data_IF_945142003312
#
_entry.id   IF_945142003312
#
_cell.length_a   1.000
_cell.length_b   1.000
_cell.length_c   1.000
_cell.angle_alpha   90.00
_cell.angle_beta   90.00
_cell.angle_gamma   90.00
#
_symmetry.space_group_name_H-M   'P 1'
#
loop_
_entity.id
_entity.type
_entity.pdbx_description
1 polymer ?
#
# COMPACT_ATOMS: atom_id res chain seq x y z
N UNK A 1 -18.42 13.05 -4.37
CA UNK A 1 -18.16 12.34 -5.44
C UNK A 1 -16.88 11.56 -5.28
N UNK A 2 -15.78 12.32 -5.37
CA UNK A 2 -14.10 12.60 -5.31
C UNK A 2 -13.55 11.41 -4.29
N UNK A 3 -14.55 11.55 -2.79
CA UNK A 3 -14.86 10.35 -1.97
C UNK A 3 -14.93 9.05 -1.93
N UNK A 4 -16.22 9.02 -2.61
CA UNK A 4 -16.59 7.66 -3.00
C UNK A 4 -15.36 7.05 -3.75
N UNK A 5 -14.87 7.76 -4.89
CA UNK A 5 -14.46 6.88 -5.80
C UNK A 5 -12.96 6.90 -5.09
N UNK A 6 -12.53 7.59 -4.15
CA UNK A 6 -11.38 7.49 -3.21
C UNK A 6 -11.48 6.40 -2.34
N UNK A 7 -12.42 5.44 -1.36
CA UNK A 7 -12.73 4.56 -1.11
C UNK A 7 -13.02 3.95 -1.79
N UNK A 8 -13.54 3.56 -2.96
CA UNK A 8 -13.44 2.25 -4.03
C UNK A 8 -12.34 2.23 -4.41
N UNK A 9 -11.68 3.18 -4.84
CA UNK A 9 -9.89 2.86 -5.20
C UNK A 9 -9.10 2.16 -3.62
N UNK A 10 -8.97 3.03 -2.89
CA UNK A 10 -9.01 2.62 -2.11
C UNK A 10 -9.08 1.23 -1.27
N UNK A 11 -10.42 0.62 -1.59
CA UNK A 11 -10.58 -0.97 -0.95
C UNK A 11 -9.90 -1.86 -2.02
N UNK A 12 -10.11 -1.52 -3.47
CA UNK A 12 -9.44 -2.55 -4.17
C UNK A 12 -7.77 -2.73 -4.73
N UNK A 13 -7.42 -1.24 -3.96
CA UNK A 13 -5.91 -1.21 -3.48
C UNK A 13 -5.60 -2.25 -3.00
N UNK A 14 -6.48 -2.51 -1.38
CA UNK A 14 -5.53 -3.10 -0.35
C UNK A 14 -5.45 -4.36 -0.31
N UNK A 15 -6.14 -5.24 -1.43
CA UNK A 15 -6.34 -7.01 -1.47
C UNK A 15 -4.52 -6.63 -2.94
N UNK A 16 -4.77 -5.30 -3.64
CA UNK A 16 -3.86 -5.38 -4.46
C UNK A 16 -2.49 -5.13 -4.34
N UNK A 17 -2.44 -4.24 -3.06
CA UNK A 17 -0.92 -4.55 -2.28
C UNK A 17 -0.31 -5.19 -1.59
N UNK A 18 -1.38 -5.76 -1.16
CA UNK A 18 -1.46 -7.03 -0.05
C UNK A 18 -0.55 -8.11 -0.84
N UNK A 19 -1.59 -8.54 -1.68
CA UNK A 19 -1.25 -10.11 -2.44
C UNK A 19 -0.09 -9.49 -3.58
N UNK A 20 0.28 -7.80 -4.29
CA UNK A 20 1.17 -8.04 -4.77
C UNK A 20 2.22 -7.84 -4.16
N UNK A 21 2.72 -7.94 -3.10
CA UNK A 21 3.72 -7.90 -2.42
C UNK A 21 3.85 -9.28 -2.65
N UNK A 22 3.14 -10.22 -1.50
CA UNK A 22 3.13 -11.53 -1.14
C UNK A 22 3.55 -12.59 -2.33
N UNK A 23 2.99 -12.30 -3.27
CA UNK A 23 3.26 -13.16 -4.95
C UNK A 23 4.61 -12.45 -5.02
N UNK A 24 5.03 -11.18 -5.27
CA UNK A 24 6.62 -11.06 -5.64
C UNK A 24 7.59 -11.68 -4.54
N UNK A 25 7.24 -11.37 -3.60
CA UNK A 25 8.00 -11.87 -2.67
C UNK A 25 8.22 -13.53 -2.56
N UNK A 26 7.40 -14.42 -2.94
CA UNK A 26 6.96 -15.55 -3.49
C UNK A 26 7.93 -16.06 -4.35
N UNK A 27 7.84 -15.50 -5.59
CA UNK A 27 8.42 -15.75 -6.68
C UNK A 27 9.39 -15.09 -6.82
N UNK A 28 10.11 -14.17 -6.08
CA UNK A 28 11.76 -14.19 -5.73
C UNK A 28 11.91 -15.11 -4.99
N UNK A 29 11.79 -15.48 -3.78
CA UNK A 29 12.63 -16.30 -2.96
C UNK A 29 12.32 -17.98 -3.63
N UNK A 30 11.68 -18.40 -4.70
CA UNK A 30 11.69 -19.51 -5.36
C UNK A 30 12.67 -19.31 -6.17
N UNK A 31 12.98 -18.00 -6.56
CA UNK A 31 13.81 -18.48 -7.98
C UNK A 31 15.27 -18.18 -7.56
N UNK A 32 16.01 -18.20 -6.71
CA UNK A 32 17.06 -18.65 -5.93
C UNK A 32 17.55 -19.36 -5.25
N UNK A 33 18.63 -20.35 -5.40
CA UNK A 33 18.91 -21.15 -4.68
C UNK A 33 19.90 -21.10 -3.20
N UNK A 34 19.62 -20.64 -2.18
CA UNK A 34 20.85 -19.86 -0.83
C UNK A 34 21.62 -20.97 -0.84
N UNK A 35 21.83 -22.06 -1.39
CA UNK A 35 22.83 -23.18 -0.99
C UNK A 35 23.57 -23.14 -1.85
N UNK A 36 23.06 -23.07 -3.08
CA UNK A 36 24.17 -23.03 -4.61
C UNK A 36 24.55 -21.52 -4.65
N UNK A 37 24.26 -20.32 -3.95
CA UNK A 37 24.43 -18.91 -4.22
C UNK A 37 23.70 -18.71 -5.52
N UNK A 38 23.21 -19.44 -6.64
CA UNK A 38 23.00 -18.86 -8.03
C UNK A 38 21.21 -18.83 -8.14
N UNK A 39 21.35 -18.30 -9.03
CA UNK A 39 20.09 -17.69 -9.59
C UNK A 39 19.16 -18.86 -10.59
N UNK A 40 18.16 -20.07 -10.15
CA UNK A 40 17.61 -21.09 -11.19
C UNK A 40 16.67 -20.45 -11.78
N UNK A 41 16.12 -19.36 -11.68
CA UNK A 41 15.24 -19.04 -12.92
C UNK A 41 15.37 -17.51 -12.70
N UNK A 42 15.97 -16.84 -13.99
CA UNK A 42 16.12 -15.71 -14.28
C UNK A 42 14.76 -14.83 -14.39
N UNK A 43 13.81 -15.42 -15.16
CA UNK A 43 12.59 -14.60 -15.95
C UNK A 43 11.45 -14.61 -14.36
N UNK A 44 11.66 -15.32 -13.91
CA UNK A 44 10.92 -15.22 -12.41
C UNK A 44 11.67 -14.91 -11.42
N UNK A 45 12.78 -14.16 -11.26
CA UNK A 45 12.81 -13.19 -10.65
C UNK A 45 13.40 -11.99 -10.96
N UNK A 46 13.03 -11.81 -12.08
CA UNK A 46 12.26 -10.65 -13.09
C UNK A 46 12.07 -9.99 -12.78
N UNK A 47 10.75 -11.02 -13.11
CA UNK A 47 9.00 -10.61 -13.00
C UNK A 47 8.74 -10.30 -11.34
N UNK A 48 9.16 -10.73 -10.34
CA UNK A 48 9.14 -10.72 -9.33
C UNK A 48 9.84 -9.19 -9.02
N UNK A 49 11.04 -9.20 -9.14
CA UNK A 49 11.71 -7.57 -9.04
C UNK A 49 10.67 -6.43 -9.78
N UNK A 50 10.45 -7.06 -10.98
CA UNK A 50 8.96 -6.05 -11.83
C UNK A 50 7.88 -6.13 -10.77
N UNK A 51 7.20 -6.71 -10.55
CA UNK A 51 6.30 -6.50 -9.68
C UNK A 51 6.09 -6.06 -8.37
N UNK A 52 7.09 -6.15 -7.65
CA UNK A 52 7.42 -5.57 -6.26
C UNK A 52 8.08 -4.41 -6.19
N UNK A 53 8.72 -3.88 -7.78
CA UNK A 53 8.71 -2.32 -8.06
C UNK A 53 7.51 -1.65 -8.59
N UNK A 54 6.71 -2.42 -9.05
CA UNK A 54 5.15 -1.51 -9.37
C UNK A 54 4.45 -1.57 -8.33
N UNK A 55 4.46 -2.62 -7.09
CA UNK A 55 3.77 -2.18 -5.77
C UNK A 55 4.14 -1.16 -5.26
N UNK A 56 6.02 -1.36 -5.28
CA UNK A 56 6.52 0.20 -4.93
C UNK A 56 5.85 1.71 -5.38
N UNK A 57 6.44 1.46 -6.51
CA UNK A 57 5.59 2.84 -7.68
C UNK A 57 4.46 3.29 -6.70
N UNK A 58 3.49 2.19 -6.93
CA UNK A 58 2.00 2.28 -6.77
C UNK A 58 1.95 3.19 -5.35
N UNK A 59 2.66 2.60 -4.53
CA UNK A 59 2.60 2.90 -2.96
C UNK A 59 3.15 4.67 -3.29
N UNK A 60 4.17 4.36 -3.65
CA UNK A 60 4.68 5.78 -3.88
C UNK A 60 3.67 7.26 -4.38
N UNK A 61 3.35 6.63 -5.86
CA UNK A 61 2.50 7.98 -6.82
C UNK A 61 1.02 8.23 -5.58
N UNK A 62 0.07 7.30 -4.80
CA UNK A 62 -0.30 7.13 -3.90
C UNK A 62 -0.24 8.17 -2.59
N UNK A 63 1.31 8.20 -2.54
CA UNK A 63 1.88 9.24 -0.98
C UNK A 63 2.24 10.80 -1.73
N UNK A 64 2.80 10.84 -2.10
CA UNK A 64 2.76 12.03 -3.02
C UNK A 64 1.59 12.57 -3.97
N UNK A 65 0.58 12.00 -4.33
CA UNK A 65 0.07 12.67 -5.65
C UNK A 65 -1.31 13.17 -4.75
N UNK A 66 -1.06 14.46 -5.12
CA UNK A 66 -2.34 15.60 -4.42
C UNK A 66 -3.50 15.76 -4.43
N UNK A 67 -3.53 15.07 -6.07
CA UNK A 67 -5.09 15.08 -6.80
C UNK A 67 -5.97 13.99 -6.05
N UNK A 68 -5.69 13.26 -5.22
CA UNK A 68 -6.06 11.93 -4.72
C UNK A 68 -6.49 12.19 -2.91
N UNK A 69 -7.60 11.74 -3.52
CA UNK A 69 -8.44 11.43 -1.86
C UNK A 69 -8.04 11.10 -0.94
N UNK A 70 -8.11 11.71 0.34
CA UNK A 70 -7.33 11.48 1.29
C UNK A 70 -7.65 9.74 1.82
N UNK A 71 -8.46 9.01 1.27
CA UNK A 71 -9.41 7.89 1.39
C UNK A 71 -8.95 6.64 0.28
N UNK A 72 -7.70 7.31 -0.73
CA UNK A 72 -7.30 6.15 -1.40
C UNK A 72 -5.71 5.74 -0.70
N UNK A 73 -5.34 6.53 -0.02
CA UNK A 73 -4.46 6.21 1.45
C UNK A 73 -4.73 5.60 2.74
N UNK A 74 -5.20 6.10 2.94
CA UNK A 74 -6.20 5.84 4.48
C UNK A 74 -6.48 4.63 5.05
N UNK A 75 -8.01 4.59 3.50
CA UNK A 75 -8.62 3.25 3.56
C UNK A 75 -7.59 1.97 3.72
N UNK A 76 -6.26 1.51 2.96
CA UNK A 76 -5.18 0.74 2.76
C UNK A 76 -4.14 0.47 3.82
N UNK A 77 -4.10 2.06 4.53
CA UNK A 77 -3.24 2.04 5.66
C UNK A 77 -4.27 1.61 6.82
N UNK A 78 -5.02 1.61 6.85
CA UNK A 78 -5.85 1.49 8.34
C UNK A 78 -6.20 -0.07 8.03
N UNK A 79 -6.46 -0.61 6.61
CA UNK A 79 -6.55 -2.47 6.07
C UNK A 79 -5.70 -2.96 7.15
N UNK A 80 -4.30 -2.64 6.04
CA UNK A 80 -2.81 -3.30 6.74
C UNK A 80 -2.32 -2.83 8.33
N UNK A 81 -2.46 -2.08 8.96
CA UNK A 81 -2.22 -1.89 10.20
C UNK A 81 -3.47 -2.41 11.04
N UNK A 82 -4.23 -2.86 10.92
CA UNK A 82 -5.78 -3.82 11.22
C UNK A 82 -5.45 -5.19 11.34
N UNK A 83 -4.74 -4.88 10.24
CA UNK A 83 -4.48 -6.92 9.94
C UNK A 83 -2.79 -6.96 11.02
N UNK A 84 -2.53 -5.94 10.87
CA UNK A 84 -0.86 -6.26 11.52
C UNK A 84 -1.22 -6.10 12.79
N UNK A 85 -2.47 -5.89 13.63
CA UNK A 85 -2.85 -5.45 14.63
C UNK A 85 -3.25 -6.45 15.13
N UNK A 86 -4.49 -7.03 14.37
CA UNK A 86 -4.91 -8.37 15.10
C UNK A 86 -4.10 -9.28 14.75
N UNK A 87 -2.90 -9.55 13.84
CA UNK A 87 -1.70 -10.51 14.00
C UNK A 87 -1.22 -10.53 15.75
N UNK A 88 -0.63 -9.23 16.06
CA UNK A 88 -0.26 -9.14 17.51
C UNK A 88 -1.13 -9.80 18.50
N UNK A 89 -2.66 -9.70 18.22
CA UNK A 89 -3.44 -10.23 19.45
C UNK A 89 -3.59 -11.73 19.46
N UNK A 90 -3.74 -12.29 17.82
CA UNK A 90 -4.08 -13.32 18.09
C UNK A 90 -3.23 -13.93 16.62
N UNK A 91 -2.31 -14.12 16.61
CA UNK A 91 -1.38 -14.82 15.57
C UNK A 91 -2.21 -16.01 14.79
N UNK A 92 -2.58 -16.74 16.10
CA UNK A 92 -3.10 -17.88 15.20
C UNK A 92 -4.14 -18.31 14.50
N UNK A 93 -4.98 -17.25 14.92
CA UNK A 93 -6.22 -16.88 14.05
C UNK A 93 -6.25 -16.21 12.93
N UNK A 94 -5.19 -15.07 12.92
CA UNK A 94 -4.89 -14.68 11.95
C UNK A 94 -4.20 -14.97 10.76
N UNK A 95 -3.30 -16.08 10.98
CA UNK A 95 -1.99 -16.88 10.09
C UNK A 95 -3.13 -17.93 9.69
N UNK A 96 -4.15 -18.11 10.00
CA UNK A 96 -4.62 -19.67 9.39
C UNK A 96 -6.31 -18.54 8.69
N UNK A 97 -6.00 -17.32 8.55
CA UNK A 97 -7.05 -16.85 7.42
C UNK A 97 -6.73 -16.60 5.98
N UNK A 98 -5.49 -16.60 5.31
CA UNK A 98 -5.05 -16.48 4.02
C UNK A 98 -5.40 -18.35 3.61
N UNK A 99 -5.37 -19.30 4.50
CA UNK A 99 -6.07 -20.72 4.10
C UNK A 99 -7.14 -21.17 3.53
N UNK A 100 -7.97 -19.70 4.19
CA UNK A 100 -9.62 -20.12 4.37
C UNK A 100 -9.77 -18.89 2.89
N UNK A 101 -9.23 -18.41 2.26
CA UNK A 101 -9.39 -17.44 0.91
C UNK A 101 -9.05 -17.47 -0.08
N UNK A 102 -9.72 -17.93 -1.39
CA UNK A 102 -8.88 -18.55 -2.45
C UNK A 102 -7.67 -17.21 -3.07
N UNK A 103 -7.08 -16.81 -3.56
CA UNK A 103 -6.10 -18.66 -4.02
C UNK A 103 -5.26 -19.12 -2.85
N UNK A 104 -5.24 -20.17 -2.39
CA UNK A 104 -4.60 -20.91 -1.71
C UNK A 104 -3.35 -21.21 -2.60
N UNK A 105 -2.33 -21.24 -1.28
CA UNK A 105 -0.90 -22.37 -1.92
C UNK A 105 0.03 -21.30 -1.50
N UNK A 106 1.21 -21.41 -1.95
CA UNK A 106 2.39 -20.69 -2.17
C UNK A 106 2.22 -18.96 -1.49
N UNK A 107 1.14 -18.68 -2.33
CA UNK A 107 0.78 -17.24 -1.11
C UNK A 107 0.23 -16.98 -0.26
N UNK A 108 -0.27 -18.21 0.14
CA UNK A 108 -0.07 -17.98 1.82
C UNK A 108 0.67 -18.36 2.77
N UNK A 109 2.23 -18.45 2.65
CA UNK A 109 3.46 -18.36 2.92
C UNK A 109 4.06 -17.30 2.92
N UNK A 110 4.02 -16.33 1.59
CA UNK A 110 4.17 -14.73 1.28
C UNK A 110 3.46 -13.96 2.40
N UNK A 111 1.74 -14.20 2.51
CA UNK A 111 1.46 -13.43 3.29
C UNK A 111 1.74 -13.50 4.77
N UNK A 112 2.16 -14.85 5.01
CA UNK A 112 2.22 -15.00 6.40
C UNK A 112 3.93 -14.28 6.80
N UNK A 113 5.11 -14.52 5.96
CA UNK A 113 5.70 -14.19 6.32
C UNK A 113 5.88 -12.61 6.10
N UNK A 114 5.19 -12.02 5.02
CA UNK A 114 4.68 -10.55 5.19
C UNK A 114 4.85 -9.82 6.30
N UNK A 115 3.61 -10.14 6.94
CA UNK A 115 2.40 -10.08 8.69
C UNK A 115 3.85 -10.11 9.16
N UNK A 116 4.09 -11.25 9.51
CA UNK A 116 5.32 -11.63 10.84
C UNK A 116 6.61 -10.78 10.84
N UNK A 117 7.29 -10.54 9.23
CA UNK A 117 8.25 -9.71 9.28
C UNK A 117 7.42 -8.36 9.76
N UNK A 118 6.52 -7.74 9.54
CA UNK A 118 6.14 -6.49 9.94
C UNK A 118 6.07 -5.62 8.73
N UNK A 119 6.18 -6.22 7.55
CA UNK A 119 6.43 -5.15 6.46
C UNK A 119 4.77 -4.93 6.05
N UNK A 120 4.02 -5.34 6.59
CA UNK A 120 2.61 -4.86 6.11
C UNK A 120 2.05 -3.46 7.23
N UNK A 121 2.66 -3.56 8.26
CA UNK A 121 2.79 -2.18 9.06
C UNK A 121 3.27 -1.37 8.98
N UNK A 122 4.92 -1.77 8.69
CA UNK A 122 5.81 -0.44 7.65
C UNK A 122 4.67 0.04 6.41
N UNK A 123 4.26 -0.14 5.23
CA UNK A 123 3.65 -0.14 4.43
C UNK A 123 2.24 0.67 4.88
N UNK A 124 1.64 0.48 5.59
CA UNK A 124 0.23 0.69 6.47
C UNK A 124 0.84 2.37 7.25
N UNK A 125 1.70 2.30 7.89
CA UNK A 125 2.52 4.04 8.21
C UNK A 125 3.09 4.96 7.08
N UNK A 126 3.35 4.26 6.13
CA UNK A 126 3.61 4.77 4.65
C UNK A 126 2.61 5.20 4.50
N UNK A 127 1.70 4.38 4.51
CA UNK A 127 -0.09 5.18 3.52
C UNK A 127 -0.59 5.78 4.26
N UNK A 128 -0.51 5.90 5.96
CA UNK A 128 -1.42 7.01 6.99
C UNK A 128 -0.29 8.21 6.58
N UNK A 129 1.09 8.31 6.40
CA UNK A 129 1.44 9.91 6.32
C UNK A 129 0.50 10.73 5.44
N UNK A 130 -0.01 10.58 4.37
CA UNK A 130 -0.77 11.57 3.50
C UNK A 130 -1.93 12.52 4.12
N UNK A 131 -2.52 10.97 4.85
CA UNK A 131 -3.81 11.68 5.64
C UNK A 131 -3.91 12.71 6.71
N UNK A 132 -2.79 12.68 6.87
CA UNK A 132 -2.52 14.07 7.92
C UNK A 132 -2.34 14.87 7.11
N UNK A 133 -2.18 15.18 5.55
CA UNK A 133 -2.29 16.80 5.67
C UNK A 133 -3.37 17.46 5.09
N UNK A 134 -3.85 18.22 5.28
CA UNK A 134 -5.05 18.91 5.91
C UNK A 134 -5.45 19.28 4.57
N UNK A 135 -4.50 20.00 3.32
CA UNK A 135 -5.05 20.39 2.26
C UNK A 135 -5.96 19.25 1.52
N UNK A 136 -5.35 18.25 1.25
CA UNK A 136 -6.30 16.77 0.99
C UNK A 136 -7.55 16.82 1.14
N UNK A 137 -7.99 17.32 2.35
CA UNK A 137 -9.34 17.37 2.77
C UNK A 137 -10.26 18.15 2.33
N UNK A 138 -9.70 19.50 2.25
CA UNK A 138 -10.35 20.90 1.03
C UNK A 138 -10.39 20.27 0.04
N UNK A 139 -11.31 20.85 -0.56
CA UNK A 139 -11.53 21.19 -1.68
C UNK A 139 -10.79 22.31 -1.89
N UNK A 140 -9.69 21.78 -2.83
CA UNK A 140 -8.65 22.45 -4.42
C UNK A 140 -9.62 23.59 -4.87
N UNK A 141 -11.11 24.16 -4.65
CA UNK A 141 -11.02 25.38 -5.13
C UNK A 141 -11.43 26.69 -4.21
N UNK A 142 -11.68 26.20 -3.24
CA UNK A 142 -11.32 27.58 -2.25
C UNK A 142 -9.82 28.02 -1.56
N UNK A 143 -8.94 27.25 -1.07
CA UNK A 143 -7.36 27.85 -0.70
C UNK A 143 -7.03 28.22 -1.85
N UNK A 144 -6.93 27.82 -3.18
CA UNK A 144 -5.69 28.26 -4.00
C UNK A 144 -6.57 30.00 -4.71
N UNK A 145 -8.08 30.09 -4.30
CA UNK A 145 -8.93 31.12 -5.12
C UNK A 145 -8.72 32.15 -3.67
N UNK A 146 -8.30 32.10 -2.49
CA UNK A 146 -8.13 32.39 -1.15
C UNK A 146 -6.66 33.39 -1.13
N UNK A 147 -5.89 32.62 -1.54
CA UNK A 147 -4.67 32.79 -1.85
C UNK A 147 -4.31 33.52 -2.56
N UNK A 148 -4.58 33.38 -3.95
CA UNK A 148 -4.66 34.39 -4.89
C UNK A 148 -5.35 35.92 -4.69
N UNK A 149 -6.59 35.56 -3.76
CA UNK A 149 -6.44 36.84 -3.79
C UNK A 149 -6.57 37.85 -2.16
N UNK A 150 -5.86 37.14 -1.75
CA UNK A 150 -5.16 38.07 -0.44
C UNK A 150 -3.43 38.86 -1.02
N UNK A 151 -2.96 37.78 -1.97
CA UNK A 151 -1.74 38.11 -2.67
C UNK A 151 -1.98 39.68 -3.00
N UNK A 152 -3.40 39.80 -4.24
CA UNK A 152 -3.96 40.68 -5.09
C UNK A 152 -4.08 42.08 -4.17
N UNK A 153 -4.87 41.75 -2.89
CA UNK A 153 -5.48 42.55 -1.85
C UNK A 153 -3.66 43.47 -1.35
N UNK A 154 -2.62 42.52 -1.23
CA UNK A 154 -1.78 42.80 -0.13
C UNK A 154 -1.14 43.61 -1.27
N UNK A 155 -0.71 43.61 -2.49
CA UNK A 155 0.34 43.96 -3.50
C UNK A 155 -0.44 45.85 -4.03
N UNK A 156 -1.05 45.74 -3.46
CA UNK A 156 -2.71 47.02 -3.60
C UNK A 156 -2.31 48.08 -3.03
N UNK A 157 -1.83 47.66 -1.42
CA UNK A 157 -1.75 49.24 -0.51
C UNK A 157 -0.51 49.99 -0.60
#
# INVERSE_FOLDING_TARGET
MRHAFGFVLGLLLTPALAYGAAWGFVQGGQSFDGTGQEITDRTRIYGAFALLAAVGLVTGVIIVARWASPLVSLVPALALLGFSVAFLIDPGRVLDLPSKVPPSGDMDDGLRTLLGSGMYAMMGFALLMPSWAPRRWGSGRRDDEAADVDFYSAAGR
#
